data_IF_237190927751
#
_entry.id   IF_237190927751
#
_cell.length_a   1.000
_cell.length_b   1.000
_cell.length_c   1.000
_cell.angle_alpha   90.00
_cell.angle_beta   90.00
_cell.angle_gamma   90.00
#
_symmetry.space_group_name_H-M   'P 1'
#
loop_
_entity.id
_entity.type
_entity.pdbx_description
1 polymer ?
#
# COMPACT_ATOMS: atom_id res chain seq x y z
N UNK A 1 -2.61 1.63 -7.64
CA UNK A 1 -1.65 2.55 -8.79
C UNK A 1 -0.11 1.73 -8.77
N UNK A 2 -0.12 1.97 -10.28
CA UNK A 2 1.09 1.73 -10.92
C UNK A 2 1.91 2.23 -11.66
N UNK A 3 2.97 3.03 -11.59
CA UNK A 3 4.00 4.04 -12.28
C UNK A 3 4.43 3.73 -13.82
N UNK A 4 3.73 2.42 -14.42
CA UNK A 4 4.08 2.03 -15.69
C UNK A 4 2.80 2.58 -16.75
N UNK A 5 2.05 3.38 -16.16
CA UNK A 5 1.01 4.13 -16.69
C UNK A 5 0.57 5.17 -17.16
N UNK A 6 1.07 5.42 -18.26
CA UNK A 6 1.47 7.63 -18.79
C UNK A 6 0.22 7.72 -18.62
N UNK A 7 -1.08 6.93 -19.28
CA UNK A 7 -2.09 7.03 -19.41
C UNK A 7 -2.92 8.39 -18.32
N UNK A 8 -2.21 7.20 -17.17
CA UNK A 8 -3.26 7.58 -15.72
C UNK A 8 -2.29 8.45 -14.95
N UNK A 9 -1.01 9.50 -15.58
CA UNK A 9 -0.19 10.44 -14.80
C UNK A 9 -0.88 11.50 -14.69
N UNK A 10 -1.38 12.08 -13.11
CA UNK A 10 -1.78 13.20 -12.82
C UNK A 10 -1.09 14.23 -12.26
N UNK A 11 0.56 14.26 -12.83
CA UNK A 11 1.43 15.37 -12.47
C UNK A 11 0.81 16.83 -12.42
N UNK A 12 0.18 16.96 -13.21
CA UNK A 12 -0.48 18.28 -13.22
C UNK A 12 -1.20 18.74 -12.59
N UNK A 13 -2.12 18.21 -11.68
CA UNK A 13 -3.50 17.65 -10.79
C UNK A 13 -2.69 17.42 -9.00
N UNK A 14 -1.52 16.83 -8.72
CA UNK A 14 -1.39 16.47 -7.35
C UNK A 14 -1.78 17.90 -6.38
N UNK A 15 -1.63 19.02 -6.35
CA UNK A 15 -2.19 19.59 -5.73
C UNK A 15 -3.38 19.25 -5.81
N UNK A 16 -4.28 19.44 -6.54
CA UNK A 16 -5.79 18.93 -5.93
C UNK A 16 -6.49 17.89 -5.36
N UNK A 17 -5.42 16.43 -5.36
CA UNK A 17 -5.14 15.28 -4.98
C UNK A 17 -4.94 15.10 -3.43
N UNK A 18 -3.85 16.23 -2.94
CA UNK A 18 -3.18 16.85 -2.05
C UNK A 18 -4.87 17.55 -1.17
N UNK A 19 -5.72 18.36 -1.42
CA UNK A 19 -6.69 18.96 -1.03
C UNK A 19 -7.92 17.92 -0.77
N UNK A 20 -8.31 16.55 -2.14
CA UNK A 20 -9.08 15.74 -1.08
C UNK A 20 -8.81 14.79 -0.19
N UNK A 21 -7.21 14.53 -0.14
CA UNK A 21 -6.84 13.29 0.65
C UNK A 21 -7.16 14.36 2.06
N UNK A 22 -6.63 15.67 2.01
CA UNK A 22 -6.67 16.26 3.23
C UNK A 22 -8.09 16.15 3.50
N UNK A 23 -8.93 16.90 2.82
CA UNK A 23 -10.38 16.58 3.40
C UNK A 23 -10.83 14.83 3.55
N UNK A 24 -10.18 14.07 3.01
CA UNK A 24 -10.79 12.62 3.74
C UNK A 24 -10.36 12.30 4.78
N UNK A 25 -8.99 12.55 5.18
CA UNK A 25 -8.33 12.74 6.34
C UNK A 25 -9.48 13.97 7.86
N UNK A 26 -9.91 14.55 7.39
CA UNK A 26 -10.38 15.41 8.19
C UNK A 26 -11.82 14.84 8.49
N UNK A 27 -12.38 14.30 7.15
CA UNK A 27 -14.07 13.50 7.33
C UNK A 27 -13.54 12.04 8.01
N UNK A 28 -12.23 11.50 7.97
CA UNK A 28 -12.62 9.98 8.74
C UNK A 28 -12.57 10.13 10.33
N UNK A 29 -12.58 11.34 10.78
CA UNK A 29 -12.89 11.21 12.20
C UNK A 29 -14.32 11.40 12.60
N UNK A 30 -15.41 11.74 11.71
CA UNK A 30 -16.79 11.70 11.92
C UNK A 30 -17.17 10.16 10.96
N UNK A 31 -16.35 10.01 10.20
CA UNK A 31 -16.79 8.84 9.47
C UNK A 31 -15.80 7.28 10.02
N UNK A 32 -15.21 6.95 10.78
CA UNK A 32 -14.39 6.18 11.16
C UNK A 32 -14.64 5.04 10.66
N UNK A 33 -15.96 4.05 11.00
CA UNK A 33 -16.17 2.98 10.04
C UNK A 33 -16.67 2.97 8.65
N UNK A 34 -16.66 3.89 7.85
CA UNK A 34 -16.23 3.90 6.47
C UNK A 34 -15.37 4.27 5.84
N UNK A 35 -14.15 5.19 6.73
CA UNK A 35 -12.95 5.97 5.85
C UNK A 35 -12.33 4.78 6.60
N UNK A 36 -11.38 3.14 6.56
CA UNK A 36 -10.78 2.48 7.03
C UNK A 36 -9.45 2.96 7.07
N UNK A 37 -9.02 3.25 5.80
CA UNK A 37 -7.59 3.24 5.07
C UNK A 37 -6.23 4.14 6.49
N UNK A 38 -5.74 3.71 6.60
CA UNK A 38 -4.44 4.38 7.80
C UNK A 38 -4.12 6.06 6.69
N UNK A 39 -3.65 6.91 7.91
CA UNK A 39 -3.39 8.38 7.31
C UNK A 39 -2.05 8.37 6.83
N UNK A 40 -1.27 7.28 7.15
CA UNK A 40 0.29 7.22 6.54
C UNK A 40 -0.24 6.90 4.99
N UNK A 41 -1.12 5.61 4.81
CA UNK A 41 -1.03 5.34 3.11
C UNK A 41 -1.65 6.44 2.50
N UNK A 42 -3.10 7.17 3.41
CA UNK A 42 -3.72 8.46 2.40
C UNK A 42 -2.62 9.37 1.90
N UNK A 43 -1.30 9.77 3.12
CA UNK A 43 -0.60 10.86 2.95
C UNK A 43 0.27 10.68 1.50
N UNK A 44 0.80 9.36 1.83
CA UNK A 44 1.65 8.78 0.64
C UNK A 44 1.43 8.71 -1.03
N UNK A 45 -0.52 8.90 -1.32
CA UNK A 45 -0.97 8.49 -2.16
C UNK A 45 -0.30 10.46 -3.51
N UNK A 46 -0.47 11.54 -2.52
CA UNK A 46 0.02 12.48 -3.63
C UNK A 46 1.65 12.61 -3.59
N UNK A 47 2.38 11.97 -3.21
CA UNK A 47 3.70 12.12 -3.06
C UNK A 47 4.26 10.73 -4.34
N UNK A 48 3.05 9.81 -4.16
CA UNK A 48 3.52 8.91 -5.02
C UNK A 48 3.15 9.38 -6.66
N UNK A 49 2.17 10.20 -6.83
CA UNK A 49 1.36 10.89 -8.16
C UNK A 49 2.94 11.93 -8.71
N UNK A 50 3.35 12.91 -8.01
CA UNK A 50 4.33 13.69 -7.54
C UNK A 50 6.06 12.97 -8.17
N UNK A 51 6.00 12.03 -7.11
CA UNK A 51 7.90 10.92 -7.29
C UNK A 51 7.79 10.33 -8.30
N UNK A 52 6.37 9.80 -9.27
CA UNK A 52 6.07 8.47 -10.09
C UNK A 52 6.22 7.43 -9.37
N UNK A 53 6.95 7.33 -7.68
CA UNK A 53 7.49 5.82 -7.22
C UNK A 53 7.05 6.22 -5.61
N UNK A 54 6.63 5.14 -5.11
CA UNK A 54 6.90 5.25 -3.64
C UNK A 54 7.52 4.60 -3.13
N UNK A 55 7.76 4.17 -1.48
CA UNK A 55 8.59 3.88 -0.51
C UNK A 55 9.22 2.17 -0.64
N UNK A 56 9.94 1.97 -0.74
CA UNK A 56 10.19 0.76 -0.77
C UNK A 56 9.38 -0.45 0.16
N UNK A 57 8.89 -1.36 -0.69
CA UNK A 57 7.68 -2.18 -0.57
C UNK A 57 8.79 -3.54 0.23
N UNK A 58 7.75 -3.66 1.42
CA UNK A 58 8.06 -5.16 2.04
C UNK A 58 7.30 -6.61 1.46
N UNK A 59 6.52 -6.19 0.64
CA UNK A 59 5.99 -7.30 0.19
C UNK A 59 6.89 -8.82 0.39
N UNK A 60 6.80 -10.02 0.32
CA UNK A 60 7.76 -11.33 0.61
C UNK A 60 7.72 -10.97 2.56
N UNK A 61 8.20 -10.15 3.12
CA UNK A 61 7.91 -10.22 4.51
C UNK A 61 6.80 -9.92 5.30
N UNK A 62 6.04 -8.69 5.07
CA UNK A 62 4.76 -8.67 5.40
C UNK A 62 4.00 -9.19 5.37
N UNK A 63 3.24 -8.95 4.04
CA UNK A 63 2.59 -9.36 3.50
C UNK A 63 2.63 -10.53 1.71
N UNK A 64 2.08 -11.36 1.85
CA UNK A 64 1.83 -12.52 0.79
C UNK A 64 0.52 -12.95 0.15
N UNK A 65 0.42 -13.16 -1.34
CA UNK A 65 -0.90 -13.43 -1.99
C UNK A 65 -0.54 -14.62 -1.97
N UNK A 66 -1.89 -15.29 -1.71
CA UNK A 66 -1.96 -16.73 -2.17
C UNK A 66 -3.11 -17.00 -3.55
N UNK A 67 -2.94 -17.73 -4.50
CA UNK A 67 -4.03 -17.64 -5.39
C UNK A 67 -4.89 -18.80 -5.46
N UNK A 68 -5.91 -18.79 -5.91
CA UNK A 68 -7.12 -20.44 -5.70
C UNK A 68 -6.53 -21.17 -5.92
N UNK A 69 -5.36 -21.59 -6.78
CA UNK A 69 -4.73 -23.03 -6.98
C UNK A 69 -3.52 -22.94 -6.34
N UNK A 70 -3.38 -22.22 -4.69
CA UNK A 70 -2.48 -22.59 -4.21
C UNK A 70 -1.06 -22.44 -3.88
N UNK A 71 -0.70 -21.54 -5.20
CA UNK A 71 0.58 -20.53 -5.75
C UNK A 71 0.60 -19.42 -4.42
N UNK A 72 1.97 -19.71 -4.01
CA UNK A 72 2.62 -18.06 -3.32
C UNK A 72 2.56 -17.23 -4.06
N UNK A 73 2.95 -15.82 -3.98
CA UNK A 73 3.85 -15.09 -4.78
C UNK A 73 3.85 -14.27 -3.49
N UNK A 74 4.97 -13.70 -3.64
CA UNK A 74 5.35 -11.93 -2.76
C UNK A 74 4.05 -11.06 -2.74
N UNK A 75 3.68 -10.43 -4.10
CA UNK A 75 2.95 -9.86 -4.11
C UNK A 75 1.71 -10.35 -5.88
N UNK A 76 1.08 -9.64 -5.22
CA UNK A 76 -0.38 -10.18 -6.96
C UNK A 76 0.23 -9.74 -7.96
N UNK A 77 1.70 -8.79 -8.12
CA UNK A 77 1.97 -8.27 -9.23
C UNK A 77 3.47 -9.06 -9.52
N UNK A 78 3.19 -10.02 -8.91
CA UNK A 78 4.89 -10.89 -8.95
C UNK A 78 4.49 -12.01 -9.72
N UNK A 79 5.74 -13.44 -10.44
CA UNK A 79 5.14 -14.05 -10.25
C UNK A 79 5.22 -14.98 -8.72
N UNK A 80 4.44 -16.43 -9.38
CA UNK A 80 4.51 -17.45 -8.22
C UNK A 80 6.04 -17.65 -7.87
N UNK A 81 6.24 -18.10 -6.58
CA UNK A 81 7.39 -18.78 -6.08
C UNK A 81 7.53 -20.41 -5.61
N UNK A 82 6.35 -20.66 -4.83
CA UNK A 82 6.21 -22.15 -4.61
C UNK A 82 5.07 -22.41 -4.53
N UNK A 83 4.14 -23.62 -4.47
CA UNK A 83 2.91 -23.95 -4.18
C UNK A 83 2.99 -24.09 -2.70
N UNK A 84 1.57 -23.55 -1.90
CA UNK A 84 1.72 -23.68 -0.16
C UNK A 84 2.26 -25.12 0.35
N UNK A 85 2.47 -26.18 -0.61
CA UNK A 85 2.89 -27.33 0.09
C UNK A 85 4.47 -26.88 0.40
N UNK A 86 4.91 -26.36 -0.68
CA UNK A 86 6.57 -26.54 -0.65
C UNK A 86 6.92 -25.47 0.26
N UNK A 87 5.89 -24.92 0.64
CA UNK A 87 6.78 -23.52 1.51
C UNK A 87 7.02 -23.68 2.68
N UNK A 88 8.29 -23.27 3.20
CA UNK A 88 9.05 -22.98 4.38
C UNK A 88 9.44 -21.79 4.54
N UNK A 89 9.18 -21.55 6.21
CA UNK A 89 9.46 -20.87 6.98
C UNK A 89 11.19 -20.24 6.46
N UNK A 90 10.86 -18.54 6.02
CA UNK A 90 12.34 -17.87 5.40
C UNK A 90 12.63 -18.00 3.73
N UNK A 91 11.40 -18.45 3.06
CA UNK A 91 11.66 -18.37 2.07
C UNK A 91 11.37 -17.21 1.20
N UNK A 92 10.94 -16.52 1.11
CA UNK A 92 10.48 -15.04 1.22
C UNK A 92 11.29 -14.05 1.35
N UNK A 93 12.26 -12.79 0.71
CA UNK A 93 12.66 -11.95 1.53
C UNK A 93 11.88 -10.46 0.62
N UNK A 94 12.08 -9.69 1.35
CA UNK A 94 11.09 -7.90 0.75
C UNK A 94 11.89 -8.56 -0.62
N UNK A 95 10.76 -7.67 -1.17
CA UNK A 95 10.76 -7.08 -2.82
C UNK A 95 11.75 -6.37 -3.48
N UNK A 96 11.80 -5.02 -2.20
CA UNK A 96 12.38 -3.80 -2.17
C UNK A 96 11.69 -2.78 -3.94
N UNK A 97 10.64 -3.60 -4.09
CA UNK A 97 10.02 -2.53 -5.47
C UNK A 97 9.24 -1.76 -4.95
N UNK A 98 9.38 -0.66 -5.98
CA UNK A 98 8.77 0.91 -5.49
C UNK A 98 7.85 1.11 -6.54
N UNK A 99 7.75 0.35 -7.11
CA UNK A 99 6.52 0.90 -8.67
C UNK A 99 4.86 0.98 -8.67
N UNK A 100 4.87 0.77 -7.27
CA UNK A 100 2.98 1.09 -6.95
C UNK A 100 2.61 1.26 -5.58
N UNK A 101 1.56 1.87 -5.17
CA UNK A 101 1.10 2.40 -4.42
C UNK A 101 -0.22 1.68 -3.91
N UNK A 102 -0.64 0.53 -3.94
CA UNK A 102 -1.80 -0.57 -3.86
C UNK A 102 -2.16 0.13 -2.06
N UNK A 103 -3.33 -0.21 -1.72
CA UNK A 103 -4.19 -0.45 -0.21
C UNK A 103 -2.88 -1.40 0.45
N UNK A 104 -3.23 -2.26 0.23
CA UNK A 104 -2.82 -3.45 0.51
C UNK A 104 -1.30 -3.60 1.64
N UNK A 105 -0.59 -2.73 0.33
CA UNK A 105 0.69 -2.61 0.45
C UNK A 105 0.97 -1.32 1.22
N UNK A 106 0.46 0.29 1.51
CA UNK A 106 0.15 0.97 2.02
C UNK A 106 0.07 0.63 3.81
N UNK A 107 -0.72 -0.26 3.91
CA UNK A 107 -2.26 -0.10 5.16
C UNK A 107 -0.46 -1.09 5.44
N UNK A 108 0.49 -2.54 4.85
CA UNK A 108 1.04 -3.13 5.94
C UNK A 108 2.57 -2.54 6.37
N UNK A 109 2.34 -1.39 5.53
CA UNK A 109 3.86 -0.59 5.84
C UNK A 109 3.87 0.85 6.71
N UNK A 110 2.37 1.13 7.18
CA UNK A 110 2.09 1.85 7.82
C UNK A 110 3.00 1.79 8.99
N UNK A 111 3.65 2.93 9.79
CA UNK A 111 4.19 2.65 11.18
C UNK A 111 3.32 2.27 12.14
N UNK A 112 4.00 1.31 13.19
CA UNK A 112 2.97 0.89 14.67
C UNK A 112 2.44 2.01 15.11
N UNK A 113 3.07 3.12 15.13
CA UNK A 113 2.71 4.39 15.90
C UNK A 113 1.87 5.16 14.79
N UNK A 114 1.80 5.12 13.93
CA UNK A 114 0.40 5.67 13.27
C UNK A 114 -0.64 4.92 13.24
N UNK A 115 -0.60 3.72 13.53
CA UNK A 115 -1.66 2.35 13.88
C UNK A 115 -2.25 2.82 15.18
N UNK A 116 -0.93 3.03 15.78
CA UNK A 116 -1.58 2.84 17.73
C UNK A 116 -2.36 4.10 17.85
N UNK A 117 -2.07 5.28 17.20
CA UNK A 117 -2.76 6.93 17.07
C UNK A 117 -4.36 6.61 16.72
N UNK A 118 -4.66 5.83 15.84
CA UNK A 118 -5.87 5.51 14.79
C UNK A 118 -6.41 4.93 16.20
N UNK A 119 -6.12 4.05 16.65
CA UNK A 119 -6.63 2.89 17.35
C UNK A 119 -7.07 3.56 18.98
N UNK A 120 -6.28 4.45 19.28
CA UNK A 120 -6.59 5.24 20.63
C UNK A 120 -7.78 6.36 20.19
N UNK A 121 -7.09 6.82 18.78
CA UNK A 121 -8.70 8.12 19.03
C UNK A 121 -8.22 9.37 19.03
N UNK A 122 -6.68 9.04 18.80
CA UNK A 122 -5.94 10.94 19.06
C UNK A 122 -5.74 11.47 17.47
#
# INVERSE_FOLDING_TARGET
MKANNEDHFIKDEVLKVEEVIKELISLKKDWKDTIVSSDYYLEQIPKFFENGYGPSCNAGSTMMTVTPDGYIKRCSEMPAVCHYTDYKPGYFTKTNCNTCWFGCRGETQAPILSKAKELIGF
#
